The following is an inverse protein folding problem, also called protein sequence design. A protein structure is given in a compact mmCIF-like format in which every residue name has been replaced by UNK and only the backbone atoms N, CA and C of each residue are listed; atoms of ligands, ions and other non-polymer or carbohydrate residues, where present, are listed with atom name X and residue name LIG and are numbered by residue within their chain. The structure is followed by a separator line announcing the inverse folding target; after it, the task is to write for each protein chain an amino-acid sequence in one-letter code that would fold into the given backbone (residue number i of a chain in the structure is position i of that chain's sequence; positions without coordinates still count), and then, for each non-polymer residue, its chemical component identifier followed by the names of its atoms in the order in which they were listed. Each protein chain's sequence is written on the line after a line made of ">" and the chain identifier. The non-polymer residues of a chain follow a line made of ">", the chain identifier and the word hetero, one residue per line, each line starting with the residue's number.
data_IF_253015935680
#
_entry.id   IF_253015935680
#
_cell.length_a   1.000
_cell.length_b   1.000
_cell.length_c   1.000
_cell.angle_alpha   90.00
_cell.angle_beta   90.00
_cell.angle_gamma   90.00
#
_symmetry.space_group_name_H-M   'P 1'
#
loop_
_entity.id
_entity.type
_entity.pdbx_description
1 polymer ?
#
# COMPACT_ATOMS: atom_id res chain seq x y z
N UNK A 1 -18.38 24.45 -1.04
CA UNK A 1 -18.99 25.11 -0.40
C UNK A 1 -18.19 26.07 0.30
N UNK A 2 -16.84 26.03 0.46
CA UNK A 2 -15.58 26.89 1.45
C UNK A 2 -15.33 28.27 0.73
N UNK A 3 -15.44 28.67 -0.44
CA UNK A 3 -14.89 29.70 -0.85
C UNK A 3 -15.62 30.62 -1.28
N UNK A 4 -17.21 30.52 -0.46
CA UNK A 4 -17.85 31.98 -0.43
C UNK A 4 -18.85 31.93 1.25
N UNK A 5 -18.07 31.66 1.98
CA UNK A 5 -18.71 31.48 3.31
C UNK A 5 -17.93 33.05 4.00
N UNK A 6 -18.84 34.13 4.34
CA UNK A 6 -18.94 35.21 5.13
C UNK A 6 -18.17 34.93 6.45
N UNK A 7 -18.02 33.83 7.67
CA UNK A 7 -17.29 33.91 8.36
C UNK A 7 -15.81 33.39 8.55
N UNK A 8 -15.73 33.34 6.87
CA UNK A 8 -14.14 32.68 6.83
C UNK A 8 -13.31 33.89 7.50
N UNK A 9 -13.38 35.57 7.93
CA UNK A 9 -12.08 36.10 8.30
C UNK A 9 -12.05 35.60 9.70
N UNK A 10 -13.01 34.64 10.52
CA UNK A 10 -13.43 34.15 12.03
C UNK A 10 -13.09 32.48 12.39
N UNK A 11 -13.34 32.04 11.23
CA UNK A 11 -12.76 30.70 11.38
C UNK A 11 -11.67 30.09 11.63
N UNK A 12 -11.41 29.93 12.73
CA UNK A 12 -9.99 28.88 13.30
C UNK A 12 -9.26 27.91 11.88
N UNK A 13 -10.27 27.42 11.59
CA UNK A 13 -9.89 26.09 10.06
C UNK A 13 -9.22 27.13 9.32
N UNK A 14 -9.53 28.63 8.78
CA UNK A 14 -8.61 29.24 7.97
C UNK A 14 -7.68 30.37 8.53
N UNK A 15 -7.12 30.39 9.36
CA UNK A 15 -5.65 30.74 10.23
C UNK A 15 -4.61 29.81 9.60
N UNK A 16 -4.76 28.57 8.84
CA UNK A 16 -3.89 28.01 8.05
C UNK A 16 -3.81 28.71 6.90
N UNK A 17 -4.95 29.17 6.00
CA UNK A 17 -5.16 29.62 4.82
C UNK A 17 -4.83 31.10 4.54
N UNK A 18 -3.96 31.72 5.26
CA UNK A 18 -3.37 32.69 4.82
C UNK A 18 -3.09 33.14 3.77
N UNK A 19 -3.05 33.90 2.94
CA UNK A 19 -2.57 33.88 1.02
C UNK A 19 -1.08 34.48 1.73
N UNK A 20 -0.33 33.53 1.47
CA UNK A 20 1.11 33.69 1.63
C UNK A 20 1.22 34.34 0.12
N UNK A 21 0.42 34.51 -1.18
CA UNK A 21 0.33 34.62 -2.26
C UNK A 21 1.29 36.01 -2.13
N UNK A 22 1.14 36.71 -1.29
CA UNK A 22 2.16 38.41 -1.73
C UNK A 22 3.09 38.68 -0.30
N UNK A 23 3.28 37.73 0.47
CA UNK A 23 4.24 37.45 1.76
C UNK A 23 5.41 36.67 1.42
N UNK A 24 7.11 37.32 1.08
CA UNK A 24 7.87 37.02 1.43
C UNK A 24 8.06 35.78 2.28
N UNK A 25 8.04 34.29 2.48
CA UNK A 25 8.31 33.40 3.38
C UNK A 25 9.94 33.55 3.59
N UNK A 26 10.16 34.43 4.37
CA UNK A 26 11.76 33.85 4.68
C UNK A 26 11.54 33.33 6.48
N UNK A 27 12.06 32.63 6.40
CA UNK A 27 12.73 31.90 8.00
C UNK A 27 14.38 31.79 8.18
N UNK A 28 14.44 32.00 9.56
CA UNK A 28 15.52 31.55 10.21
C UNK A 28 15.63 30.46 10.89
N UNK A 29 17.07 29.64 10.41
CA UNK A 29 16.83 28.24 10.74
C UNK A 29 17.95 28.17 11.89
N UNK A 30 19.08 28.91 11.82
CA UNK A 30 20.07 29.92 12.14
C UNK A 30 20.27 31.45 12.32
N UNK A 31 20.98 31.89 13.75
CA UNK A 31 20.33 33.25 14.00
C UNK A 31 20.97 34.50 12.89
N UNK A 32 21.66 33.60 12.23
CA UNK A 32 22.13 34.55 11.21
C UNK A 32 21.73 34.28 9.19
N UNK A 33 20.70 33.38 9.29
CA UNK A 33 20.70 32.97 7.67
C UNK A 33 19.22 33.27 7.49
N UNK A 34 19.14 34.31 6.61
CA UNK A 34 17.11 34.40 5.86
C UNK A 34 17.07 33.06 4.97
N UNK A 35 16.32 32.21 5.02
CA UNK A 35 16.36 31.59 3.96
C UNK A 35 14.83 31.54 3.42
N UNK A 36 14.66 31.54 1.99
CA UNK A 36 13.22 31.41 1.19
C UNK A 36 12.90 30.27 1.11
N UNK A 37 11.48 30.48 2.73
CA UNK A 37 10.94 29.12 2.57
C UNK A 37 9.89 28.64 1.73
N UNK A 38 9.40 29.72 1.19
CA UNK A 38 8.39 29.69 0.05
C UNK A 38 9.59 28.27 -1.37
N UNK A 39 10.68 28.85 -1.70
CA UNK A 39 10.99 27.94 -2.62
C UNK A 39 11.08 26.31 -1.51
N UNK A 40 11.72 25.99 -0.78
CA UNK A 40 11.97 25.07 0.24
C UNK A 40 10.21 24.18 0.21
N UNK A 41 9.26 25.13 0.38
CA UNK A 41 7.84 24.60 0.24
C UNK A 41 7.44 23.90 -1.24
N UNK A 42 8.04 24.72 -2.14
CA UNK A 42 7.90 24.72 -3.79
C UNK A 42 8.22 23.27 -4.04
N UNK A 43 9.78 23.10 -3.73
CA UNK A 43 10.96 21.99 -4.14
C UNK A 43 10.03 20.67 -3.53
N UNK A 44 9.31 20.66 -1.69
CA UNK A 44 8.81 19.59 -1.05
C UNK A 44 7.73 18.99 -2.12
N UNK A 45 7.19 19.47 -2.28
CA UNK A 45 5.76 19.53 -3.09
C UNK A 45 6.18 18.85 -4.72
N UNK A 46 7.03 19.45 -4.99
CA UNK A 46 7.52 18.81 -6.73
C UNK A 46 8.31 17.39 -6.23
N UNK A 47 9.17 17.24 -5.26
CA UNK A 47 9.64 15.96 -5.24
C UNK A 47 8.55 15.23 -4.38
N UNK A 48 7.41 15.28 -3.63
CA UNK A 48 6.03 14.40 -3.08
C UNK A 48 5.73 13.70 -4.27
N UNK A 49 5.70 15.09 -5.26
CA UNK A 49 4.69 14.62 -6.47
C UNK A 49 5.55 13.83 -7.23
N UNK A 50 6.81 13.57 -7.57
CA UNK A 50 7.57 12.64 -8.12
C UNK A 50 7.76 11.36 -7.79
N UNK A 51 8.07 11.15 -6.39
CA UNK A 51 7.84 10.14 -5.68
C UNK A 51 6.32 9.23 -5.74
N UNK A 52 5.33 9.95 -5.56
CA UNK A 52 4.16 9.53 -6.23
C UNK A 52 3.60 8.60 -7.38
N UNK A 53 4.81 9.86 -8.41
CA UNK A 53 4.69 9.37 -9.94
C UNK A 53 5.59 7.95 -10.02
N UNK A 54 7.05 7.84 -9.29
CA UNK A 54 7.65 6.68 -9.42
C UNK A 54 7.07 5.10 -8.70
N UNK A 55 6.18 5.68 -7.58
CA UNK A 55 6.02 4.72 -6.80
C UNK A 55 4.87 4.00 -7.70
N UNK A 56 3.86 4.60 -8.77
CA UNK A 56 3.22 4.17 -8.96
C UNK A 56 3.66 3.52 -10.49
N UNK A 57 4.29 3.91 -11.02
CA UNK A 57 5.40 3.27 -12.08
C UNK A 57 6.00 1.82 -11.43
N UNK A 58 6.79 1.94 -10.62
CA UNK A 58 7.25 0.93 -9.96
C UNK A 58 6.31 0.09 -10.03
N UNK A 59 4.75 0.32 -9.51
CA UNK A 59 4.15 -1.32 -8.98
C UNK A 59 3.24 -1.48 -10.44
N UNK A 60 3.11 -0.53 -11.27
CA UNK A 60 3.10 -1.12 -12.59
C UNK A 60 3.94 -2.07 -12.94
N UNK A 61 5.47 -1.70 -13.42
CA UNK A 61 6.12 -2.71 -13.43
C UNK A 61 6.73 -3.79 -12.33
N UNK A 62 6.31 -3.76 -11.35
CA UNK A 62 5.98 -5.15 -10.67
C UNK A 62 4.52 -6.15 -11.50
N UNK A 63 3.70 -5.60 -11.21
CA UNK A 63 2.71 -6.58 -11.91
C UNK A 63 3.08 -6.86 -12.85
N UNK A 64 3.79 -6.50 -13.94
CA UNK A 64 3.72 -7.01 -15.05
C UNK A 64 5.17 -7.71 -15.34
N UNK A 65 6.26 -7.75 -14.30
CA UNK A 65 7.20 -8.99 -14.04
C UNK A 65 6.82 -10.22 -13.39
N UNK A 66 5.23 -9.67 -12.75
CA UNK A 66 4.49 -10.69 -12.07
C UNK A 66 3.75 -11.49 -12.70
N UNK A 67 2.95 -11.27 -13.50
CA UNK A 67 2.92 -11.70 -14.57
C UNK A 67 3.40 -13.12 -15.48
N UNK A 68 4.83 -11.68 -16.11
CA UNK A 68 5.74 -12.64 -16.61
C UNK A 68 6.38 -14.34 -16.36
N UNK A 69 6.41 -13.64 -14.72
CA UNK A 69 7.22 -14.76 -13.87
C UNK A 69 6.31 -15.73 -13.81
N UNK A 70 4.69 -15.71 -13.79
CA UNK A 70 3.54 -16.53 -13.55
C UNK A 70 3.43 -17.76 -14.32
N UNK A 71 3.60 -16.93 -15.54
CA UNK A 71 2.98 -17.58 -16.88
C UNK A 71 4.50 -18.72 -16.98
N UNK A 72 5.91 -17.90 -16.95
CA UNK A 72 6.49 -19.06 -17.00
C UNK A 72 6.97 -19.50 -15.83
N UNK A 73 6.32 -20.05 -14.61
CA UNK A 73 7.04 -20.76 -13.73
C UNK A 73 8.56 -19.85 -13.30
N UNK A 74 8.34 -19.14 -13.32
CA UNK A 74 9.76 -18.44 -12.80
C UNK A 74 9.82 -17.98 -11.47
N UNK A 75 10.96 -18.39 -10.66
CA UNK A 75 10.89 -17.36 -9.49
C UNK A 75 12.01 -16.83 -8.94
N UNK A 76 12.87 -16.52 -9.93
CA UNK A 76 13.60 -15.48 -9.53
C UNK A 76 14.05 -14.86 -11.62
N UNK A 77 14.34 -13.56 -11.42
CA UNK A 77 14.68 -12.93 -13.17
C UNK A 77 15.89 -11.95 -13.03
N UNK A 78 16.64 -12.29 -13.57
CA UNK A 78 18.17 -11.42 -13.54
C UNK A 78 17.77 -10.79 -14.84
N UNK A 79 19.02 -9.31 -14.54
CA UNK A 79 19.43 -7.71 -15.06
C UNK A 79 20.55 -7.73 -15.11
N UNK A 80 21.23 -7.46 -15.80
CA UNK A 80 22.94 -6.40 -15.87
C UNK A 80 22.40 -5.69 -14.60
N UNK A 81 21.39 -4.58 -14.15
CA UNK A 81 21.21 -3.72 -13.32
C UNK A 81 20.81 -4.46 -11.91
N UNK A 82 20.62 -5.90 -12.07
CA UNK A 82 20.68 -6.58 -10.59
C UNK A 82 19.33 -7.79 -10.84
N UNK A 83 18.80 -8.21 -9.65
CA UNK A 83 17.83 -9.43 -9.31
C UNK A 83 16.63 -9.01 -8.91
N UNK A 84 15.21 -9.76 -9.76
CA UNK A 84 13.92 -9.50 -8.76
C UNK A 84 13.21 -10.70 -8.82
N UNK A 85 13.30 -11.20 -7.40
CA UNK A 85 12.80 -12.33 -6.74
C UNK A 85 11.25 -12.69 -6.48
N UNK A 86 10.70 -13.95 -7.23
CA UNK A 86 9.21 -13.62 -7.16
C UNK A 86 8.73 -14.66 -6.43
N UNK A 87 7.82 -14.28 -5.27
CA UNK A 87 7.14 -15.58 -4.73
C UNK A 87 5.68 -15.28 -4.60
N UNK A 88 5.23 -16.66 -5.35
CA UNK A 88 3.15 -17.00 -5.30
C UNK A 88 2.99 -18.13 -4.09
N UNK A 89 1.53 -17.09 -4.04
CA UNK A 89 1.28 -18.27 -2.57
C UNK A 89 -0.24 -18.27 -3.19
N UNK A 90 -0.85 -18.86 -2.99
CA UNK A 90 -2.00 -19.47 -2.75
C UNK A 90 -2.64 -19.30 -1.89
N UNK A 91 -3.48 -18.54 -1.21
CA UNK A 91 -4.15 -18.58 0.31
C UNK A 91 -5.49 -18.58 0.23
N UNK A 92 -6.05 -19.31 1.11
CA UNK A 92 -7.55 -19.89 0.81
C UNK A 92 -8.40 -18.27 1.55
N UNK A 93 -8.65 -18.12 0.69
CA UNK A 93 -10.04 -16.79 1.76
C UNK A 93 -11.49 -17.32 1.95
N UNK A 94 -11.82 -17.16 3.34
CA UNK A 94 -12.70 -17.40 3.95
C UNK A 94 -13.73 -16.57 3.60
N UNK A 95 -14.92 -17.03 3.60
CA UNK A 95 -16.21 -16.08 3.84
C UNK A 95 -16.66 -15.98 5.17
N UNK A 96 -16.26 -15.13 6.22
CA UNK A 96 -16.40 -15.14 7.14
C UNK A 96 -18.07 -15.09 7.62
N UNK A 97 -18.75 -14.32 6.82
CA UNK A 97 -19.94 -14.13 7.31
C UNK A 97 -20.82 -15.30 6.38
N UNK A 98 -20.49 -16.05 5.56
CA UNK A 98 -21.37 -17.11 5.52
C UNK A 98 -20.66 -18.35 6.30
N UNK A 99 -19.94 -18.43 6.94
CA UNK A 99 -19.13 -19.42 7.23
C UNK A 99 -19.54 -19.34 8.91
N UNK A 100 -19.95 -18.27 8.97
CA UNK A 100 -20.93 -18.07 10.74
C UNK A 100 -21.94 -18.50 11.02
N UNK A 101 -22.69 -18.15 9.64
CA UNK A 101 -24.20 -18.75 9.79
C UNK A 101 -24.07 -20.45 9.46
N UNK A 102 -23.14 -21.00 8.91
CA UNK A 102 -23.05 -22.73 8.97
C UNK A 102 -22.80 -23.16 10.47
N UNK A 103 -21.62 -22.71 11.58
CA UNK A 103 -21.66 -22.66 12.70
C UNK A 103 -22.49 -22.73 13.75
N UNK A 104 -22.60 -23.41 14.00
CA UNK A 104 -23.88 -24.39 15.04
C UNK A 104 -23.81 -23.33 16.64
N UNK A 105 -22.37 -23.64 17.11
CA UNK A 105 -21.89 -23.59 18.50
C UNK A 105 -21.47 -21.28 18.44
N UNK A 106 -22.23 -20.75 19.26
CA UNK A 106 -21.52 -19.37 19.79
C UNK A 106 -20.35 -19.02 19.92
N UNK A 107 -19.52 -20.31 20.24
CA UNK A 107 -17.99 -20.12 20.88
C UNK A 107 -17.33 -19.91 19.38
N UNK A 108 -17.30 -20.39 18.42
CA UNK A 108 -16.92 -21.34 17.31
C UNK A 108 -17.24 -19.16 16.09
N UNK A 109 -18.96 -19.40 16.19
CA UNK A 109 -19.53 -18.20 16.28
C UNK A 109 -18.37 -16.93 16.13
N UNK A 110 -17.95 -16.57 17.47
CA UNK A 110 -17.43 -15.44 17.85
C UNK A 110 -15.63 -15.54 17.22
N UNK A 111 -14.96 -16.75 16.95
CA UNK A 111 -13.94 -16.77 16.49
C UNK A 111 -14.08 -16.96 15.15
N UNK A 112 -14.84 -16.59 14.39
CA UNK A 112 -15.65 -16.40 12.73
C UNK A 112 -15.35 -14.69 12.57
N UNK A 113 -16.81 -14.65 13.59
CA UNK A 113 -16.87 -12.97 13.68
C UNK A 113 -15.42 -11.78 13.50
N UNK A 114 -14.42 -12.33 14.38
CA UNK A 114 -13.61 -11.62 13.94
C UNK A 114 -12.26 -12.25 12.92
N UNK A 115 -12.82 -12.95 12.19
CA UNK A 115 -11.47 -13.34 10.84
C UNK A 115 -10.75 -13.52 10.86
N UNK A 116 -10.49 -14.26 12.16
CA UNK A 116 -9.39 -15.11 12.30
C UNK A 116 -8.72 -16.61 11.67
N UNK A 117 -8.40 -16.39 10.21
CA UNK A 117 -8.47 -17.49 9.82
C UNK A 117 -7.97 -18.98 10.41
N UNK A 118 -6.89 -18.50 11.17
CA UNK A 118 -5.80 -19.59 11.69
C UNK A 118 -6.55 -19.99 12.54
N UNK A 119 -7.42 -19.52 13.53
CA UNK A 119 -8.47 -19.93 14.41
C UNK A 119 -9.22 -20.75 13.71
N UNK A 120 -10.30 -20.86 12.90
CA UNK A 120 -11.06 -21.71 12.10
C UNK A 120 -10.03 -22.54 11.35
N UNK A 121 -8.96 -22.83 11.02
CA UNK A 121 -8.25 -23.81 10.24
C UNK A 121 -7.92 -25.11 11.25
N UNK A 122 -7.92 -24.26 12.76
CA UNK A 122 -7.64 -25.41 13.79
C UNK A 122 -9.01 -25.49 14.48
N UNK A 123 -10.06 -24.54 13.94
CA UNK A 123 -10.98 -25.63 14.92
C UNK A 123 -11.80 -26.89 13.81
N UNK A 124 -11.38 -26.72 12.17
CA UNK A 124 -11.89 -27.61 11.03
C UNK A 124 -12.10 -29.34 11.50
N UNK A 125 -10.59 -29.45 12.19
CA UNK A 125 -11.04 -30.91 12.33
C UNK A 125 -11.78 -31.69 13.88
N UNK A 126 -12.19 -30.72 14.49
CA UNK A 126 -13.50 -30.72 15.05
C UNK A 126 -14.99 -30.73 15.07
N UNK A 127 -15.25 -30.26 13.69
CA UNK A 127 -16.50 -29.89 12.88
C UNK A 127 -16.75 -31.43 12.43
N UNK A 128 -18.62 -31.32 12.34
CA UNK A 128 -18.80 -32.49 11.64
C UNK A 128 -18.76 -32.70 10.04
N UNK A 129 -18.85 -33.59 9.63
CA UNK A 129 -18.35 -33.70 8.08
C UNK A 129 -19.48 -32.57 7.56
N UNK A 130 -20.94 -32.65 7.58
CA UNK A 130 -21.88 -31.76 7.04
C UNK A 130 -20.90 -30.32 7.18
N UNK A 131 -20.74 -29.88 8.31
CA UNK A 131 -20.37 -28.55 8.21
C UNK A 131 -18.80 -28.30 7.66
N UNK A 132 -18.03 -29.06 7.47
CA UNK A 132 -16.41 -28.94 6.59
C UNK A 132 -16.68 -28.98 5.25
N UNK A 133 -17.90 -29.74 4.52
CA UNK A 133 -18.54 -29.75 3.28
C UNK A 133 -18.95 -28.02 2.66
N UNK A 134 -19.87 -27.65 3.71
CA UNK A 134 -20.01 -26.21 3.71
C UNK A 134 -19.47 -24.86 3.66
N UNK A 135 -18.20 -25.08 4.37
CA UNK A 135 -17.07 -24.48 4.53
C UNK A 135 -16.37 -24.71 3.98
N UNK A 136 -16.06 -25.73 2.99
CA UNK A 136 -15.01 -26.11 1.88
C UNK A 136 -16.09 -25.29 0.55
N UNK A 137 -17.36 -25.48 0.58
CA UNK A 137 -17.67 -24.35 -0.61
C UNK A 137 -17.45 -23.09 -0.35
N UNK A 138 -18.08 -22.86 0.47
CA UNK A 138 -17.63 -21.09 0.83
C UNK A 138 -16.17 -20.52 1.21
N UNK A 139 -15.14 -21.91 0.65
CA UNK A 139 -13.67 -20.84 0.62
C UNK A 139 -13.45 -20.96 -0.66
N UNK A 140 -13.05 -19.71 -0.92
CA UNK A 140 -12.53 -19.20 -2.16
C UNK A 140 -10.63 -19.32 -2.42
N UNK A 141 -10.03 -19.32 -2.96
CA UNK A 141 -8.83 -18.99 -3.20
C UNK A 141 -8.35 -17.76 -3.92
N UNK A 142 -7.56 -17.29 -2.75
CA UNK A 142 -6.86 -15.64 -2.97
C UNK A 142 -5.71 -15.84 -3.23
N UNK A 143 -5.07 -15.71 -4.96
CA UNK A 143 -3.63 -15.42 -4.99
C UNK A 143 -3.05 -14.33 -4.78
N UNK A 144 -1.71 -14.74 -4.04
CA UNK A 144 -1.15 -13.26 -3.47
C UNK A 144 0.45 -13.55 -4.30
N UNK A 145 1.12 -12.69 -4.68
CA UNK A 145 2.41 -12.69 -4.88
C UNK A 145 3.30 -11.41 -4.29
N UNK A 146 4.75 -11.93 -4.00
CA UNK A 146 5.17 -10.78 -3.70
C UNK A 146 6.67 -10.36 -4.42
N UNK A 147 6.55 -9.12 -4.53
CA UNK A 147 8.15 -8.94 -5.53
C UNK A 147 9.00 -8.61 -4.49
N UNK A 148 10.43 -9.25 -4.56
CA UNK A 148 11.50 -7.96 -4.00
C UNK A 148 12.97 -8.23 -5.05
N UNK A 149 12.98 -6.39 -5.30
CA UNK A 149 13.70 -6.49 -6.03
C UNK A 149 15.44 -5.96 -4.74
N UNK A 150 16.29 -6.42 -6.04
CA UNK A 150 17.69 -6.25 -5.58
C UNK A 150 18.69 -5.62 -6.37
N UNK A 151 18.79 -4.33 -6.75
CA UNK A 151 19.49 -3.58 -7.72
C UNK A 151 21.09 -3.48 -7.38
N UNK A 152 22.23 -3.81 -7.96
CA UNK A 152 22.99 -3.59 -7.99
C UNK A 152 24.30 -2.39 -8.43
N UNK A 153 23.19 -1.11 -8.90
CA UNK A 153 23.66 -0.09 -9.21
C UNK A 153 24.26 0.73 -8.21
N UNK A 154 24.80 1.75 -7.94
CA UNK A 154 25.36 2.54 -6.48
C UNK A 154 24.62 3.93 -6.83
N UNK A 155 23.79 4.39 -5.70
CA UNK A 155 22.90 5.62 -5.09
C UNK A 155 23.36 6.52 -6.34
N UNK A 156 23.63 7.31 -7.07
CA UNK A 156 23.96 9.10 -7.01
C UNK A 156 24.53 9.37 -9.00
N UNK A 157 24.88 8.76 -9.79
CA UNK A 157 25.01 9.08 -10.61
C UNK A 157 24.88 7.94 -11.89
N UNK A 158 24.61 6.66 -12.06
CA UNK A 158 24.22 6.15 -13.14
C UNK A 158 22.69 5.80 -13.40
N UNK A 159 21.52 6.68 -12.03
CA UNK A 159 20.33 6.12 -12.20
C UNK A 159 20.00 7.31 -12.54
N UNK A 160 19.99 8.76 -13.04
CA UNK A 160 19.71 9.55 -13.87
C UNK A 160 19.86 9.35 -15.42
N UNK A 161 20.97 8.78 -15.64
CA UNK A 161 21.10 8.76 -17.40
C UNK A 161 20.11 7.65 -17.77
N UNK A 162 19.66 6.45 -16.87
CA UNK A 162 18.81 5.49 -17.18
C UNK A 162 17.20 5.85 -17.19
N UNK A 163 16.92 7.08 -16.44
CA UNK A 163 15.73 7.15 -16.64
C UNK A 163 15.32 8.48 -17.87
N UNK A 164 15.73 8.29 -18.87
CA UNK A 164 15.65 9.27 -19.93
C UNK A 164 15.99 8.22 -21.44
#
# INVERSE_FOLDING_TARGET
>A
MCNTCAYQPICPAWTHKYNIKDQVLTGKIKDTDVIDIQSKIDKLLVLTSTIKKLEKESKQLKEIVAIFGKENNMTRLFSDLGTVSLSFQKKRAYDAARIAEVLRENLLRKIVKTLDTKKLEKALPYLTQEERKQIEAFTTEKESHTIAVRPTIEENEDVEELLT
#
